data_IF_604263849545
#
_entry.id   IF_604263849545
#
_cell.length_a   1.000
_cell.length_b   1.000
_cell.length_c   1.000
_cell.angle_alpha   90.00
_cell.angle_beta   90.00
_cell.angle_gamma   90.00
#
_symmetry.space_group_name_H-M   'P 1'
#
loop_
_entity.id
_entity.type
_entity.pdbx_description
1 polymer ?
#
# COMPACT_ATOMS: atom_id res chain seq x y z
N UNK A 1 -4.82 5.50 -24.30
CA UNK A 1 -6.15 5.52 -23.94
C UNK A 1 -6.37 4.22 -22.54
N UNK A 2 -6.79 4.48 -21.65
CA UNK A 2 -6.87 3.17 -20.79
C UNK A 2 -8.13 2.72 -21.14
N UNK A 3 -7.99 1.62 -21.00
CA UNK A 3 -9.08 0.25 -21.44
C UNK A 3 -10.06 0.20 -20.42
N UNK A 4 -11.50 -0.35 -20.73
CA UNK A 4 -12.17 -0.49 -19.54
C UNK A 4 -11.95 -2.04 -19.42
N UNK A 5 -12.93 -2.72 -18.50
CA UNK A 5 -12.51 -4.09 -17.94
C UNK A 5 -13.01 -4.93 -19.19
N UNK A 6 -13.78 -4.72 -20.19
CA UNK A 6 -14.27 -5.91 -20.83
C UNK A 6 -13.64 -5.76 -22.02
N UNK A 7 -13.04 -4.36 -22.52
CA UNK A 7 -11.54 -3.72 -23.57
C UNK A 7 -10.18 -5.15 -23.37
N UNK A 8 -9.66 -5.13 -21.78
CA UNK A 8 -9.01 -5.37 -21.32
C UNK A 8 -9.21 -7.47 -21.62
N UNK A 9 -10.21 -7.77 -21.40
CA UNK A 9 -10.81 -9.10 -21.92
C UNK A 9 -10.75 -9.61 -22.96
N UNK A 10 -11.23 -8.45 -23.78
CA UNK A 10 -11.22 -9.13 -24.97
C UNK A 10 -9.69 -8.70 -26.10
N UNK A 11 -8.68 -8.04 -25.10
CA UNK A 11 -7.24 -8.23 -25.42
C UNK A 11 -6.39 -9.64 -24.91
N UNK A 12 -6.99 -9.76 -23.69
CA UNK A 12 -6.40 -10.69 -23.03
C UNK A 12 -6.60 -12.14 -24.29
N UNK A 13 -7.64 -12.30 -24.35
CA UNK A 13 -8.27 -12.94 -25.60
C UNK A 13 -7.97 -13.05 -26.56
N UNK A 14 -7.42 -12.70 -27.10
CA UNK A 14 -6.73 -12.24 -28.79
C UNK A 14 -4.96 -12.60 -28.48
N UNK A 15 -4.34 -12.67 -27.03
CA UNK A 15 -3.01 -13.28 -26.31
C UNK A 15 -3.12 -14.47 -26.68
N UNK A 16 -3.68 -14.88 -25.33
CA UNK A 16 -3.71 -16.48 -24.79
C UNK A 16 -4.14 -17.51 -25.55
N UNK A 17 -3.13 -18.52 -26.24
CA UNK A 17 -3.64 -19.41 -27.24
C UNK A 17 -4.91 -19.98 -26.70
N UNK A 18 -5.66 -20.67 -27.81
CA UNK A 18 -6.81 -21.36 -27.83
C UNK A 18 -6.23 -22.42 -27.08
N UNK A 19 -6.92 -23.00 -25.78
CA UNK A 19 -7.17 -24.30 -25.30
C UNK A 19 -6.16 -24.19 -24.04
N UNK A 20 -6.16 -23.05 -23.53
CA UNK A 20 -5.52 -22.80 -22.20
C UNK A 20 -6.98 -22.51 -21.51
N UNK A 21 -7.14 -22.71 -20.59
CA UNK A 21 -8.44 -23.06 -19.51
C UNK A 21 -8.03 -20.83 -18.57
N UNK A 22 -8.63 -20.19 -18.86
CA UNK A 22 -8.83 -18.90 -17.99
C UNK A 22 -9.45 -18.24 -17.64
N UNK A 23 -10.09 -17.47 -16.41
CA UNK A 23 -11.18 -16.01 -16.08
C UNK A 23 -9.90 -15.06 -15.82
N UNK A 24 -10.77 -13.78 -16.35
CA UNK A 24 -9.78 -12.88 -16.08
C UNK A 24 -10.79 -11.95 -15.00
N UNK A 25 -10.23 -11.21 -13.77
CA UNK A 25 -10.63 -10.65 -12.67
C UNK A 25 -10.21 -9.13 -12.14
N UNK A 26 -10.43 -8.69 -11.43
CA UNK A 26 -9.72 -7.72 -10.57
C UNK A 26 -9.73 -7.80 -9.21
N UNK A 27 -8.25 -7.35 -8.94
CA UNK A 27 -8.06 -7.11 -7.79
C UNK A 27 -6.99 -5.85 -7.81
N UNK A 28 -7.96 -4.50 -6.75
CA UNK A 28 -7.75 -3.56 -6.81
C UNK A 28 -7.09 -2.57 -8.57
N UNK A 29 -6.22 -2.18 -8.15
CA UNK A 29 -5.40 -1.60 -9.32
C UNK A 29 -4.75 -2.54 -10.43
N UNK A 30 -4.76 -3.96 -9.94
CA UNK A 30 -4.24 -5.27 -11.09
C UNK A 30 -5.37 -5.94 -11.80
N UNK A 31 -4.83 -6.30 -12.66
CA UNK A 31 -5.84 -7.51 -13.61
C UNK A 31 -5.38 -8.66 -13.03
N UNK A 32 -6.21 -9.75 -12.68
CA UNK A 32 -5.41 -10.66 -12.20
C UNK A 32 -6.33 -11.86 -13.49
N UNK A 33 -5.11 -13.01 -14.00
CA UNK A 33 -6.01 -13.76 -14.44
C UNK A 33 -5.81 -15.28 -14.08
N UNK A 34 -6.79 -15.69 -13.52
CA UNK A 34 -7.38 -16.95 -13.00
C UNK A 34 -6.77 -18.13 -13.55
N UNK A 35 -6.18 -19.67 -13.50
CA UNK A 35 -6.20 -20.40 -14.85
C UNK A 35 -5.43 -21.48 -13.69
N UNK A 36 -6.10 -22.82 -14.26
CA UNK A 36 -5.68 -24.16 -13.72
C UNK A 36 -4.70 -24.58 -13.91
N UNK A 37 -3.37 -23.74 -14.97
CA UNK A 37 -2.47 -23.77 -16.03
C UNK A 37 -1.38 -22.98 -15.97
N UNK A 38 -1.09 -22.56 -14.63
CA UNK A 38 -0.51 -20.75 -14.27
C UNK A 38 0.96 -20.96 -14.92
N UNK A 39 1.46 -22.11 -15.10
CA UNK A 39 2.89 -22.80 -15.78
C UNK A 39 3.05 -22.00 -17.31
N UNK A 40 1.98 -22.24 -18.19
CA UNK A 40 1.85 -21.90 -19.45
C UNK A 40 1.56 -20.30 -19.44
N UNK A 41 1.20 -19.70 -18.07
CA UNK A 41 2.04 -17.93 -18.45
C UNK A 41 3.27 -17.86 -18.29
N UNK A 42 4.23 -18.35 -17.68
CA UNK A 42 5.52 -18.54 -17.38
C UNK A 42 6.38 -18.85 -18.37
N UNK A 43 7.78 -18.31 -19.03
CA UNK A 43 8.02 -18.76 -20.06
C UNK A 43 9.72 -19.12 -19.38
N UNK A 44 9.89 -19.81 -20.13
CA UNK A 44 11.28 -20.89 -20.31
C UNK A 44 11.43 -20.48 -21.37
N UNK A 45 12.65 -19.61 -22.04
CA UNK A 45 13.03 -19.15 -23.33
C UNK A 45 12.57 -18.18 -24.11
N UNK A 46 11.82 -17.37 -24.18
CA UNK A 46 11.58 -16.45 -24.42
C UNK A 46 10.28 -15.45 -23.79
N UNK A 47 9.56 -13.79 -24.26
CA UNK A 47 8.62 -13.37 -23.54
C UNK A 47 7.95 -13.80 -23.14
N UNK A 48 7.19 -14.48 -21.82
CA UNK A 48 6.32 -14.95 -21.09
C UNK A 48 5.20 -13.87 -21.35
N UNK A 49 4.23 -15.10 -21.81
CA UNK A 49 2.57 -14.66 -21.79
C UNK A 49 2.29 -13.37 -20.97
N UNK A 50 2.32 -13.58 -19.65
CA UNK A 50 1.93 -12.16 -18.87
C UNK A 50 2.83 -11.20 -18.84
N UNK A 51 4.10 -11.23 -19.76
CA UNK A 51 4.79 -9.66 -20.13
C UNK A 51 4.32 -9.23 -21.68
N UNK A 52 3.95 -10.05 -22.66
CA UNK A 52 3.23 -9.61 -23.24
C UNK A 52 1.62 -9.23 -22.97
N UNK A 53 0.73 -9.94 -22.21
CA UNK A 53 -0.57 -9.29 -21.76
C UNK A 53 -0.18 -8.17 -21.15
N UNK A 54 0.73 -7.47 -20.11
CA UNK A 54 1.21 -6.64 -19.28
C UNK A 54 1.40 -5.42 -20.24
N UNK A 55 2.28 -5.49 -21.37
CA UNK A 55 2.72 -4.90 -22.40
C UNK A 55 1.65 -4.48 -23.26
N UNK A 56 0.52 -5.33 -23.66
CA UNK A 56 -0.80 -4.92 -24.89
C UNK A 56 -1.62 -4.39 -23.56
N UNK A 57 -1.84 -4.58 -22.62
CA UNK A 57 -3.20 -3.69 -21.96
C UNK A 57 -2.38 -2.39 -21.15
N UNK A 58 -0.89 -2.49 -21.19
CA UNK A 58 -0.07 -1.57 -20.12
C UNK A 58 -0.57 -1.30 -18.79
N UNK A 59 -1.20 -2.19 -18.02
CA UNK A 59 -1.42 -2.40 -16.72
C UNK A 59 -0.92 -3.65 -15.76
N UNK A 60 -0.54 -3.45 -14.47
CA UNK A 60 -0.36 -4.80 -13.79
C UNK A 60 -1.18 -6.02 -14.19
N UNK A 61 -0.35 -6.78 -13.96
CA UNK A 61 -1.16 -8.75 -14.65
C UNK A 61 -0.14 -9.44 -13.33
N UNK A 62 -1.32 -9.85 -12.61
CA UNK A 62 -1.26 -11.11 -11.92
C UNK A 62 -1.76 -12.13 -11.94
N UNK A 63 -1.15 -13.82 -12.18
CA UNK A 63 -1.56 -14.65 -12.69
C UNK A 63 -1.91 -15.56 -11.72
N UNK A 64 -2.73 -16.09 -11.36
CA UNK A 64 -3.51 -16.48 -9.94
C UNK A 64 -4.03 -17.83 -9.67
N UNK A 65 -3.52 -19.07 -9.54
CA UNK A 65 -3.87 -20.40 -9.72
C UNK A 65 -5.14 -20.07 -9.54
N UNK A 66 -6.10 -21.14 -10.33
CA UNK A 66 -7.67 -21.78 -9.98
C UNK A 66 -7.48 -21.76 -8.21
N UNK A 67 -8.77 -21.64 -8.01
CA UNK A 67 -9.05 -21.82 -6.23
C UNK A 67 -8.84 -23.51 -5.94
N UNK A 68 -9.51 -24.14 -6.75
CA UNK A 68 -9.56 -25.79 -6.84
C UNK A 68 -8.31 -26.09 -6.75
N UNK A 69 -7.05 -25.71 -7.44
CA UNK A 69 -5.58 -26.14 -6.98
C UNK A 69 -5.13 -25.43 -5.91
N UNK A 70 -5.75 -25.06 -5.04
CA UNK A 70 -5.10 -24.51 -3.76
C UNK A 70 -5.48 -25.96 -2.69
N UNK A 71 -4.09 -26.36 -2.12
CA UNK A 71 -4.11 -27.17 -1.02
C UNK A 71 -4.33 -26.55 0.43
N UNK A 72 -5.19 -27.48 1.44
CA UNK A 72 -5.47 -26.82 2.29
C UNK A 72 -4.31 -26.42 3.57
N UNK A 73 -4.26 -25.56 4.25
CA UNK A 73 -3.12 -25.49 5.13
C UNK A 73 -2.32 -26.42 5.28
N UNK A 74 -3.05 -27.44 6.07
CA UNK A 74 -2.48 -28.65 6.39
C UNK A 74 -1.37 -29.38 5.52
N UNK A 75 -2.06 -29.18 4.26
CA UNK A 75 -0.92 -29.69 2.92
C UNK A 75 0.09 -28.92 2.79
N UNK A 76 -0.57 -27.63 2.92
CA UNK A 76 0.77 -26.78 2.91
C UNK A 76 2.26 -26.72 3.89
N UNK A 77 1.75 -26.87 5.28
CA UNK A 77 2.51 -27.17 6.18
C UNK A 77 3.44 -28.29 5.83
N UNK A 78 2.36 -29.77 5.77
CA UNK A 78 3.49 -30.71 5.56
C UNK A 78 3.91 -30.82 4.02
N UNK A 79 4.06 -30.19 3.07
CA UNK A 79 4.76 -30.42 1.67
C UNK A 79 5.77 -29.42 1.37
N UNK A 80 5.62 -28.27 3.04
CA UNK A 80 7.01 -27.44 3.29
C UNK A 80 7.93 -28.11 4.13
N UNK A 81 7.26 -28.91 5.21
CA UNK A 81 8.29 -29.67 5.64
C UNK A 81 8.98 -30.40 5.34
N UNK A 82 8.13 -31.02 3.72
CA UNK A 82 9.03 -32.46 3.19
C UNK A 82 9.84 -31.71 2.33
N UNK A 83 9.73 -30.56 1.77
CA UNK A 83 10.44 -30.17 0.20
C UNK A 83 11.88 -29.60 0.90
N UNK A 84 11.32 -28.31 1.99
CA UNK A 84 11.78 -27.48 2.03
C UNK A 84 13.09 -27.98 3.58
N UNK A 85 14.10 -28.02 3.27
CA UNK A 85 15.61 -28.84 3.93
C UNK A 85 15.65 -27.71 5.42
N UNK A 86 15.90 -28.43 6.08
CA UNK A 86 15.26 -28.35 7.58
C UNK A 86 16.73 -27.24 7.91
N UNK A 87 17.89 -27.03 6.89
CA UNK A 87 18.59 -26.28 7.25
C UNK A 87 18.38 -24.25 6.89
N UNK A 88 17.25 -24.44 6.29
CA UNK A 88 16.78 -23.28 5.70
C UNK A 88 15.89 -22.39 7.46
N UNK A 89 15.32 -23.45 8.63
CA UNK A 89 15.19 -22.74 9.26
C UNK A 89 14.01 -22.43 9.51
N UNK A 90 12.71 -22.68 9.00
CA UNK A 90 11.89 -22.57 8.79
C UNK A 90 10.77 -21.97 10.12
N UNK A 91 10.32 -20.65 10.79
CA UNK A 91 10.01 -20.16 11.55
C UNK A 91 8.78 -20.15 11.53
N UNK A 92 7.96 -19.64 10.39
CA UNK A 92 6.39 -19.22 10.45
C UNK A 92 5.65 -19.33 8.98
N UNK A 93 5.12 -20.23 8.58
CA UNK A 93 4.30 -20.12 7.25
C UNK A 93 3.14 -19.23 7.66
N UNK A 94 2.51 -18.08 6.43
CA UNK A 94 1.44 -17.39 6.20
C UNK A 94 0.89 -17.68 5.24
N UNK A 95 -0.75 -17.68 5.39
CA UNK A 95 -1.56 -17.86 4.20
C UNK A 95 -2.36 -16.69 4.20
N UNK A 96 -2.85 -16.06 2.71
CA UNK A 96 -3.23 -15.10 2.22
C UNK A 96 -4.15 -15.33 0.96
N UNK A 97 -5.39 -16.13 1.79
CA UNK A 97 -6.07 -16.50 0.63
C UNK A 97 -6.75 -15.77 -0.08
N UNK A 98 -7.23 -14.50 0.33
CA UNK A 98 -7.55 -13.58 -0.68
C UNK A 98 -6.75 -13.32 -2.14
N UNK A 99 -5.22 -13.64 -2.00
CA UNK A 99 -4.22 -13.36 -3.05
C UNK A 99 -3.94 -14.56 -3.37
N UNK A 100 -4.14 -15.66 -2.97
CA UNK A 100 -3.56 -16.93 -3.32
C UNK A 100 -2.34 -17.19 -3.01
N UNK A 101 -1.34 -16.27 -2.25
CA UNK A 101 -0.54 -16.67 -1.71
C UNK A 101 0.46 -17.44 -0.33
N UNK A 102 1.57 -17.57 -0.55
CA UNK A 102 1.77 -18.33 0.95
C UNK A 102 3.54 -17.86 0.72
N UNK A 103 3.69 -17.45 1.98
CA UNK A 103 5.12 -16.00 2.63
C UNK A 103 5.82 -17.07 3.41
N UNK A 104 6.61 -17.72 3.57
CA UNK A 104 7.48 -18.61 4.43
C UNK A 104 8.77 -17.43 4.57
N UNK A 105 8.96 -17.62 6.03
CA UNK A 105 9.81 -17.00 6.81
C UNK A 105 10.73 -17.80 7.33
N UNK A 106 11.86 -17.97 7.07
CA UNK A 106 13.14 -18.95 7.20
C UNK A 106 14.36 -18.11 7.49
N UNK A 107 15.22 -18.72 8.63
CA UNK A 107 16.16 -18.07 9.15
C UNK A 107 17.62 -17.77 7.43
N UNK A 108 17.34 -18.66 7.10
CA UNK A 108 17.99 -19.00 5.89
C UNK A 108 16.92 -18.99 4.31
N UNK A 109 16.78 -17.79 3.85
CA UNK A 109 15.83 -17.79 2.65
C UNK A 109 16.84 -18.68 1.57
N UNK A 110 17.75 -18.13 1.04
CA UNK A 110 18.66 -19.14 -0.29
C UNK A 110 18.52 -20.78 0.22
N UNK A 111 18.83 -21.22 1.09
CA UNK A 111 18.35 -22.46 1.23
C UNK A 111 17.02 -23.06 0.93
N UNK A 112 16.06 -22.02 1.39
CA UNK A 112 14.41 -22.55 1.52
C UNK A 112 14.46 -22.40 0.07
N UNK A 113 14.95 -21.39 -0.69
CA UNK A 113 14.47 -21.25 -2.25
C UNK A 113 14.72 -22.33 -3.12
N UNK A 114 16.41 -22.47 -2.82
CA UNK A 114 16.63 -24.02 -3.41
C UNK A 114 17.38 -23.62 -4.62
N UNK A 115 18.60 -24.06 -5.31
CA UNK A 115 19.13 -23.98 -6.39
C UNK A 115 18.20 -23.39 -7.51
N UNK A 116 18.25 -22.42 -8.10
CA UNK A 116 17.65 -21.74 -8.79
C UNK A 116 15.95 -21.89 -8.90
N UNK A 117 15.98 -22.04 -7.16
CA UNK A 117 14.12 -22.08 -6.92
C UNK A 117 13.60 -23.05 -7.49
N UNK A 118 14.71 -24.38 -7.47
CA UNK A 118 13.60 -25.89 -7.48
C UNK A 118 12.72 -25.83 -6.93
N UNK A 119 13.12 -25.75 -5.33
CA UNK A 119 12.03 -25.96 -4.15
C UNK A 119 10.99 -25.15 -3.94
N UNK A 120 10.87 -24.35 -4.20
CA UNK A 120 9.44 -23.36 -4.45
C UNK A 120 8.94 -23.67 -5.87
N UNK A 121 9.31 -24.15 -7.00
CA UNK A 121 8.93 -24.53 -8.17
C UNK A 121 8.09 -25.83 -7.91
N UNK A 122 8.88 -26.71 -6.92
CA UNK A 122 8.12 -27.91 -6.54
C UNK A 122 7.26 -27.88 -5.64
N UNK A 123 7.22 -26.99 -4.63
CA UNK A 123 6.58 -26.94 -3.91
C UNK A 123 5.02 -25.87 -4.36
N UNK A 124 5.47 -25.06 -5.26
CA UNK A 124 4.01 -24.39 -6.03
C UNK A 124 3.18 -25.08 -6.76
N UNK A 125 4.02 -26.21 -7.52
CA UNK A 125 3.47 -27.36 -8.30
C UNK A 125 2.36 -28.34 -7.47
N UNK A 126 2.88 -28.65 -6.45
CA UNK A 126 2.16 -29.49 -5.35
C UNK A 126 1.03 -28.33 -4.71
N UNK A 127 0.93 -27.98 -4.06
CA UNK A 127 0.46 -27.06 -3.28
C UNK A 127 -0.56 -26.10 -3.89
N UNK A 128 -0.12 -25.53 -5.35
CA UNK A 128 -0.92 -24.60 -5.81
C UNK A 128 -0.85 -23.18 -5.99
N UNK A 129 0.08 -22.72 -4.50
CA UNK A 129 -0.58 -21.61 -3.97
C UNK A 129 1.03 -21.12 -4.57
N UNK A 130 1.05 -19.49 -5.33
CA UNK A 130 2.31 -18.81 -5.20
C UNK A 130 3.00 -18.56 -3.88
N UNK A 131 3.65 -18.71 -3.91
CA UNK A 131 5.11 -19.42 -2.84
C UNK A 131 5.74 -17.50 -2.69
N UNK A 132 6.10 -17.45 -1.77
CA UNK A 132 7.23 -16.08 -1.53
C UNK A 132 8.10 -16.86 -0.07
N UNK A 133 9.00 -16.47 -0.37
CA UNK A 133 9.84 -16.51 0.80
C UNK A 133 10.85 -15.46 1.11
N UNK A 134 10.79 -15.03 3.00
CA UNK A 134 11.40 -14.22 3.19
C UNK A 134 12.17 -14.23 4.40
N UNK A 135 13.12 -13.51 4.81
CA UNK A 135 14.29 -13.57 5.78
C UNK A 135 12.89 -13.32 7.15
N UNK A 136 12.95 -14.45 8.03
CA UNK A 136 12.47 -14.48 8.92
C UNK A 136 12.80 -13.23 10.18
N UNK A 137 12.34 -12.12 10.79
CA UNK A 137 12.82 -10.90 11.19
C UNK A 137 13.12 -11.63 12.97
N UNK A 138 14.25 -10.99 13.08
CA UNK A 138 15.39 -10.82 13.79
C UNK A 138 13.99 -10.96 15.20
N UNK A 139 13.23 -10.06 15.45
CA UNK A 139 12.19 -9.93 16.69
C UNK A 139 10.86 -9.83 16.27
N UNK A 140 10.10 -10.63 16.76
CA UNK A 140 8.77 -11.00 16.12
C UNK A 140 7.66 -9.86 16.62
N UNK A 141 6.73 -8.78 15.32
CA UNK A 141 5.94 -8.11 15.42
C UNK A 141 4.31 -8.86 16.54
N UNK A 142 3.68 -8.45 17.08
CA UNK A 142 2.52 -8.79 17.76
C UNK A 142 1.49 -8.26 16.97
N UNK A 143 1.68 -6.65 16.24
CA UNK A 143 0.68 -6.29 15.07
C UNK A 143 0.83 -6.62 13.79
N UNK A 144 2.35 -7.17 13.46
CA UNK A 144 1.87 -7.96 12.49
C UNK A 144 1.37 -9.53 12.29
N UNK A 145 1.57 -10.30 13.46
CA UNK A 145 0.88 -11.30 13.23
C UNK A 145 -0.28 -11.16 13.65
N UNK A 146 -1.19 -10.36 14.04
CA UNK A 146 -2.53 -9.76 14.43
C UNK A 146 -3.07 -9.34 13.15
N UNK A 147 -2.38 -8.49 11.84
CA UNK A 147 -2.77 -8.23 11.10
C UNK A 147 -2.70 -9.29 10.32
N UNK A 148 -2.01 -10.22 10.21
CA UNK A 148 -1.80 -11.60 9.29
C UNK A 148 -2.84 -11.87 9.37
N UNK A 149 -3.19 -12.68 10.65
CA UNK A 149 -4.23 -13.51 11.05
C UNK A 149 -5.72 -12.71 10.75
N UNK A 150 -6.10 -11.76 10.70
CA UNK A 150 -7.07 -10.63 10.75
C UNK A 150 -7.41 -10.92 8.97
N UNK A 151 -6.45 -10.82 8.55
CA UNK A 151 -6.42 -10.53 6.88
C UNK A 151 -6.62 -11.94 6.45
N UNK A 152 -6.39 -13.00 6.78
CA UNK A 152 -6.29 -14.69 6.80
C UNK A 152 -7.76 -14.82 6.77
N UNK A 153 -8.75 -14.18 7.95
CA UNK A 153 -9.47 -14.59 8.63
C UNK A 153 -10.93 -13.97 7.69
N UNK A 154 -11.27 -13.03 6.73
CA UNK A 154 -11.46 -12.12 6.02
C UNK A 154 -11.10 -12.68 4.82
N UNK A 155 -10.38 -13.11 4.43
CA UNK A 155 -10.20 -13.53 2.88
C UNK A 155 -11.10 -13.65 2.08
N UNK A 156 -12.22 -13.62 1.71
CA UNK A 156 -13.37 -13.63 1.27
C UNK A 156 -13.91 -12.53 1.30
N UNK A 157 -14.03 -11.55 2.06
CA UNK A 157 -14.42 -9.96 1.84
C UNK A 157 -13.31 -9.50 1.57
N UNK A 158 -12.26 -9.49 1.66
CA UNK A 158 -11.08 -8.72 1.25
C UNK A 158 -11.49 -8.36 -0.67
N UNK A 159 -11.37 -10.21 -0.49
CA UNK A 159 -11.30 -10.85 -2.19
C UNK A 159 -12.94 -9.29 -3.34
N UNK A 160 -13.50 -9.82 -2.17
CA UNK A 160 -15.12 -8.97 -2.88
C UNK A 160 -14.72 -7.65 -2.89
N UNK A 161 -13.75 -7.20 -1.65
CA UNK A 161 -13.69 -5.76 -2.29
C UNK A 161 -12.45 -5.14 -2.84
N UNK A 162 -11.36 -6.16 -3.23
CA UNK A 162 -10.53 -5.96 -3.84
C UNK A 162 -11.16 -5.77 -5.49
N UNK A 163 -12.16 -6.55 -5.96
CA UNK A 163 -12.89 -6.80 -7.19
C UNK A 163 -13.86 -5.20 -7.02
N UNK A 164 -14.55 -5.67 -6.30
CA UNK A 164 -14.85 -3.73 -6.40
C UNK A 164 -14.28 -2.58 -5.96
N UNK A 165 -12.91 -2.44 -5.71
CA UNK A 165 -12.00 -1.74 -6.27
C UNK A 165 -11.94 -1.38 -7.52
N UNK A 166 -11.60 -2.79 -8.06
CA UNK A 166 -11.19 -2.57 -9.05
C UNK A 166 -11.91 -2.22 -10.28
N UNK A 167 -13.44 -2.81 -10.10
CA UNK A 167 -14.54 -2.56 -10.81
C UNK A 167 -15.05 -0.65 -11.16
N UNK A 168 -14.59 -0.04 -9.92
CA UNK A 168 -14.29 1.83 -9.93
C UNK A 168 -13.22 2.29 -10.66
N UNK A 169 -12.31 1.74 -10.25
CA UNK A 169 -10.91 2.12 -11.42
C UNK A 169 -10.91 1.79 -12.48
N UNK A 170 -11.56 0.43 -13.20
CA UNK A 170 -11.54 0.50 -15.01
C UNK A 170 -13.07 0.84 -15.27
N UNK A 171 -14.02 1.61 -14.84
CA UNK A 171 -15.17 2.32 -15.43
C UNK A 171 -14.65 3.02 -15.96
N UNK A 172 -15.68 3.04 -17.28
CA UNK A 172 -15.69 3.82 -18.60
C UNK A 172 -15.42 5.54 -17.71
N UNK A 173 -14.43 6.45 -18.28
CA UNK A 173 -14.17 8.12 -17.68
C UNK A 173 -15.78 8.58 -18.66
N UNK A 174 -15.88 9.81 -17.95
CA UNK A 174 -16.78 10.92 -18.33
C UNK A 174 -16.93 11.73 -19.38
N UNK A 175 -17.36 11.78 -20.40
CA UNK A 175 -16.78 13.02 -21.38
C UNK A 175 -16.89 14.09 -20.44
N UNK A 176 -15.60 15.34 -21.54
CA UNK A 176 -15.67 16.57 -20.61
C UNK A 176 -14.14 16.89 -20.39
N UNK A 177 -13.75 17.91 -20.20
CA UNK A 177 -12.61 18.88 -20.23
C UNK A 177 -11.77 18.19 -18.80
N UNK A 178 -10.41 17.88 -19.18
CA UNK A 178 -9.79 17.50 -18.50
C UNK A 178 -9.51 18.97 -17.64
N UNK A 179 -9.18 18.98 -16.10
CA UNK A 179 -8.83 19.93 -15.27
C UNK A 179 -8.51 19.19 -13.53
N UNK A 180 -7.63 19.44 -12.90
CA UNK A 180 -7.24 19.29 -11.82
C UNK A 180 -6.94 20.42 -10.93
N UNK A 181 -7.30 19.66 -9.59
CA UNK A 181 -7.22 20.58 -8.68
C UNK A 181 -7.01 19.92 -7.14
N UNK A 182 -6.43 21.04 -6.39
CA UNK A 182 -6.16 20.62 -4.84
C UNK A 182 -6.53 21.16 -4.01
N UNK A 183 -7.27 20.23 -3.03
CA UNK A 183 -7.82 21.33 -1.90
C UNK A 183 -7.51 21.03 -0.57
N UNK A 184 -6.83 21.98 -0.05
CA UNK A 184 -6.55 22.39 1.44
C UNK A 184 -7.56 21.63 2.66
N UNK A 185 -7.79 20.33 3.03
CA UNK A 185 -8.38 20.09 4.23
C UNK A 185 -7.56 19.85 5.83
N UNK A 186 -6.46 20.18 5.76
CA UNK A 186 -5.59 20.68 6.83
C UNK A 186 -4.37 20.39 6.81
N UNK A 187 -3.30 21.13 7.54
CA UNK A 187 -1.86 20.73 7.36
C UNK A 187 -1.63 22.04 6.76
N UNK A 188 -2.21 22.94 6.22
CA UNK A 188 -2.05 24.47 5.17
C UNK A 188 -2.09 25.73 6.30
N UNK A 189 -0.55 26.04 6.16
CA UNK A 189 -0.04 26.82 7.56
C UNK A 189 -0.20 26.49 9.16
N UNK A 190 0.12 24.94 9.04
CA UNK A 190 0.44 24.80 10.22
C UNK A 190 0.55 23.10 10.25
N UNK A 191 1.41 22.66 11.69
CA UNK A 191 1.82 21.70 11.46
C UNK A 191 0.47 20.89 11.98
N UNK A 192 0.35 19.44 11.62
CA UNK A 192 -1.02 18.38 12.22
C UNK A 192 -2.23 18.48 11.32
N UNK A 193 -2.71 17.58 11.68
CA UNK A 193 -3.90 17.12 10.58
C UNK A 193 -4.09 17.22 9.32
N UNK A 194 -3.21 16.47 8.30
CA UNK A 194 -2.58 16.71 7.16
C UNK A 194 -3.77 15.88 6.46
N UNK A 195 -4.60 16.52 5.63
CA UNK A 195 -5.30 16.05 4.48
C UNK A 195 -5.34 16.97 3.25
N UNK A 196 -5.33 16.01 1.81
CA UNK A 196 -5.11 17.01 0.84
C UNK A 196 -6.54 16.64 -0.11
N UNK A 197 -7.04 17.31 -0.83
CA UNK A 197 -8.59 16.41 -1.81
C UNK A 197 -7.65 16.63 -3.24
N UNK A 198 -7.33 15.65 -4.03
CA UNK A 198 -7.17 15.95 -5.40
C UNK A 198 -8.70 15.37 -6.17
N UNK A 199 -9.14 16.24 -6.65
CA UNK A 199 -10.29 16.04 -7.45
C UNK A 199 -9.50 16.40 -8.83
N UNK A 200 -10.14 15.64 -10.08
CA UNK A 200 -10.18 16.06 -11.39
C UNK A 200 -11.85 16.10 -11.93
N UNK A 201 -11.72 16.05 -13.33
CA UNK A 201 -12.90 16.12 -13.76
C UNK A 201 -14.11 14.22 -13.39
N UNK A 202 -13.20 13.60 -13.29
CA UNK A 202 -13.50 12.10 -13.08
C UNK A 202 -13.70 11.19 -11.76
N UNK A 203 -12.18 11.94 -11.18
CA UNK A 203 -12.15 11.10 -9.97
C UNK A 203 -12.02 11.76 -8.51
N UNK A 204 -12.09 11.68 -7.55
CA UNK A 204 -12.14 12.00 -5.98
C UNK A 204 -10.58 11.42 -5.25
N UNK A 205 -9.42 11.81 -4.71
CA UNK A 205 -8.35 11.00 -3.85
C UNK A 205 -7.78 12.05 -2.76
N UNK A 206 -8.36 11.38 -1.67
CA UNK A 206 -7.43 11.47 -0.69
C UNK A 206 -5.86 11.61 -0.33
N UNK A 207 -5.45 12.61 -0.04
CA UNK A 207 -3.77 11.84 0.53
C UNK A 207 -3.78 12.21 1.93
N UNK A 208 -3.30 11.40 3.01
CA UNK A 208 -3.39 11.30 4.51
C UNK A 208 -4.77 11.68 4.71
N UNK A 209 -4.63 11.52 6.16
CA UNK A 209 -6.27 11.37 7.11
C UNK A 209 -6.12 11.51 8.72
N UNK A 210 -4.85 12.64 9.01
CA UNK A 210 -4.55 13.23 9.93
C UNK A 210 -4.94 13.61 11.41
N UNK A 211 -4.31 13.45 12.39
CA UNK A 211 -4.81 14.52 13.66
C UNK A 211 -4.05 15.48 13.87
N UNK A 212 -4.52 16.66 14.65
CA UNK A 212 -3.38 17.65 15.08
C UNK A 212 -2.65 17.30 16.54
N UNK A 213 -1.75 17.37 16.82
CA UNK A 213 -0.99 17.25 18.34
C UNK A 213 -1.51 18.09 18.91
N UNK A 214 -2.99 18.79 19.21
CA UNK A 214 -3.10 19.71 20.13
C UNK A 214 -4.03 19.70 21.32
N UNK A 215 -3.74 20.24 22.85
CA UNK A 215 -4.88 20.26 23.91
C UNK A 215 -6.30 21.02 23.07
N UNK A 216 -6.60 21.44 21.94
CA UNK A 216 -7.76 22.29 21.64
C UNK A 216 -8.86 21.05 21.21
N UNK A 217 -9.39 20.37 21.49
CA UNK A 217 -10.20 19.73 21.01
C UNK A 217 -10.69 20.05 19.63
N UNK A 218 -11.20 21.00 19.60
CA UNK A 218 -11.84 22.01 18.38
C UNK A 218 -10.86 21.72 16.77
N UNK A 219 -9.85 22.11 17.24
CA UNK A 219 -8.75 21.65 15.90
C UNK A 219 -7.73 20.75 15.39
N UNK A 220 -8.09 19.44 16.28
CA UNK A 220 -7.59 18.22 15.83
C UNK A 220 -8.01 17.15 14.67
N UNK A 221 -9.36 17.64 14.16
CA UNK A 221 -9.47 16.98 13.33
C UNK A 221 -9.09 18.06 11.93
N UNK A 222 -9.41 17.54 10.33
CA UNK A 222 -9.06 17.98 9.34
C UNK A 222 -10.77 17.98 9.12
N UNK A 223 -10.93 19.36 8.04
CA UNK A 223 -12.59 19.84 7.58
C UNK A 223 -13.02 18.55 7.02
N UNK A 224 -14.00 17.99 7.71
CA UNK A 224 -14.33 16.88 6.81
C UNK A 224 -15.88 17.40 6.73
N UNK A 225 -16.28 18.43 7.09
CA UNK A 225 -17.54 18.95 6.61
C UNK A 225 -17.46 19.86 5.08
N UNK A 226 -16.45 20.02 4.63
CA UNK A 226 -16.26 20.52 3.36
C UNK A 226 -16.78 19.66 2.48
N UNK A 227 -17.92 20.70 1.81
CA UNK A 227 -18.57 20.54 0.53
C UNK A 227 -17.98 19.42 -0.36
N UNK A 228 -16.57 19.83 -0.56
CA UNK A 228 -16.05 19.19 -1.97
C UNK A 228 -15.63 17.47 -1.69
N UNK A 229 -15.74 16.96 -0.11
CA UNK A 229 -15.81 15.95 0.45
C UNK A 229 -16.61 15.22 0.22
N UNK A 230 -17.63 15.66 0.13
CA UNK A 230 -19.76 14.73 0.54
C UNK A 230 -19.80 14.70 -1.15
N UNK A 231 -20.69 13.51 -1.24
CA UNK A 231 -20.80 12.53 0.47
C UNK A 231 -19.53 11.72 -0.09
N UNK A 232 -18.72 10.54 1.18
CA UNK A 232 -17.96 10.05 1.12
C UNK A 232 -18.18 9.14 -0.04
N UNK A 233 -19.00 8.41 -0.52
CA UNK A 233 -19.31 7.82 -1.65
C UNK A 233 -17.99 7.65 -2.64
N UNK A 234 -18.52 9.17 -2.96
CA UNK A 234 -17.54 9.73 -4.04
C UNK A 234 -16.40 9.86 -4.02
N UNK A 235 -15.98 9.51 -3.17
CA UNK A 235 -14.31 9.33 -2.71
C UNK A 235 -13.87 8.01 -3.69
N UNK A 236 -12.93 7.95 -4.79
CA UNK A 236 -12.50 6.85 -5.23
C UNK A 236 -11.27 6.06 -4.38
N UNK A 237 -10.00 7.02 -3.80
CA UNK A 237 -9.46 6.41 -3.11
C UNK A 237 -8.73 7.36 -1.86
N UNK A 238 -8.11 6.89 -0.97
CA UNK A 238 -7.68 7.38 0.35
C UNK A 238 -6.18 6.72 0.14
N UNK A 239 -4.98 7.67 -0.23
CA UNK A 239 -3.22 7.73 -0.36
C UNK A 239 -2.70 7.91 1.46
N UNK A 240 -2.42 7.28 1.89
CA UNK A 240 -1.28 6.98 3.43
C UNK A 240 0.48 8.18 2.67
N UNK A 241 0.63 8.74 2.90
CA UNK A 241 2.34 8.81 2.88
C UNK A 241 3.03 7.79 3.86
N UNK A 242 2.67 7.95 5.23
CA UNK A 242 3.53 7.29 6.43
C UNK A 242 2.83 7.48 7.66
N UNK A 243 3.21 6.65 9.03
CA UNK A 243 2.26 6.05 9.95
C UNK A 243 2.42 7.31 10.72
N UNK A 244 2.78 8.68 11.19
CA UNK A 244 2.74 9.70 11.69
C UNK A 244 1.37 9.95 11.96
N UNK A 245 0.60 9.88 13.33
CA UNK A 245 -0.76 10.40 14.01
C UNK A 245 -1.53 11.74 13.17
N UNK A 246 -0.41 12.68 12.90
CA UNK A 246 -1.03 13.74 11.94
C UNK A 246 -1.16 13.56 10.93
N UNK A 247 -1.14 12.27 9.99
CA UNK A 247 -0.86 11.62 8.65
C UNK A 247 -2.54 11.00 8.59
N UNK A 248 -2.16 9.91 9.85
CA UNK A 248 -3.32 9.04 9.72
C UNK A 248 -3.96 8.58 10.99
N UNK A 249 -4.00 9.66 11.67
CA UNK A 249 -5.06 9.23 13.14
C UNK A 249 -6.95 9.78 13.43
N UNK A 250 -7.09 10.52 11.69
CA UNK A 250 -8.49 10.41 11.71
C UNK A 250 -8.98 9.77 10.44
N UNK A 251 -8.01 8.49 9.93
CA UNK A 251 -8.63 7.69 9.15
C UNK A 251 -9.49 6.85 9.43
N UNK A 252 -9.56 6.25 10.77
CA UNK A 252 -10.44 5.47 11.25
C UNK A 252 -12.28 6.34 11.27
N UNK A 253 -12.08 7.70 11.44
CA UNK A 253 -13.05 8.46 11.10
C UNK A 253 -13.82 7.85 9.91
N UNK A 254 -13.62 8.10 8.14
CA UNK A 254 -14.18 7.91 7.07
C UNK A 254 -14.55 6.91 7.23
N UNK A 255 -14.45 5.43 8.18
CA UNK A 255 -15.35 4.69 7.70
C UNK A 255 -16.14 4.67 8.99
N UNK A 256 -16.31 4.78 9.77
CA UNK A 256 -16.90 5.11 11.06
C UNK A 256 -18.34 6.18 10.04
N UNK A 257 -18.28 7.13 9.50
CA UNK A 257 -18.90 8.18 8.70
C UNK A 257 -19.48 7.12 7.37
N UNK A 258 -18.69 6.19 6.95
CA UNK A 258 -19.75 5.40 5.93
C UNK A 258 -18.54 5.14 4.44
N UNK A 259 -17.82 6.05 4.63
CA UNK A 259 -16.14 5.59 3.67
C UNK A 259 -16.07 4.05 3.17
N UNK A 260 -16.07 3.40 2.26
CA UNK A 260 -16.01 2.31 1.49
C UNK A 260 -15.03 2.14 0.61
N UNK A 261 -14.35 2.55 0.59
CA UNK A 261 -13.48 3.05 -1.06
C UNK A 261 -11.88 1.82 -0.21
N UNK A 262 -10.70 2.03 -1.10
CA UNK A 262 -9.32 1.37 -0.81
C UNK A 262 -8.36 2.52 -0.08
N UNK A 263 -8.08 2.02 1.13
CA UNK A 263 -6.85 2.89 0.68
C UNK A 263 -5.53 2.41 0.74
N UNK A 264 -4.10 2.63 0.13
CA UNK A 264 -3.35 2.51 -0.37
C UNK A 264 -2.09 3.08 0.60
N UNK A 265 -1.20 2.35 0.70
CA UNK A 265 0.11 2.75 1.71
C UNK A 265 0.88 1.70 1.58
N UNK A 266 2.60 1.85 1.97
CA UNK A 266 3.12 0.65 2.21
C UNK A 266 3.28 -0.53 3.07
N UNK A 267 3.68 -1.37 2.96
CA UNK A 267 3.45 -2.33 4.30
C UNK A 267 3.73 -2.41 5.50
N UNK A 268 5.01 -0.99 5.81
CA UNK A 268 5.46 -0.88 6.74
C UNK A 268 4.28 -0.15 7.19
N UNK A 269 3.98 0.87 6.45
CA UNK A 269 3.08 2.27 6.83
C UNK A 269 1.80 1.47 7.69
N UNK A 270 1.07 0.29 6.73
CA UNK A 270 -0.07 -0.44 7.57
C UNK A 270 0.27 -0.89 8.67
N UNK A 271 1.33 -1.72 8.85
CA UNK A 271 1.45 -2.16 10.23
C UNK A 271 1.51 -0.91 11.13
N UNK A 272 2.41 0.12 10.89
CA UNK A 272 2.62 1.17 12.16
C UNK A 272 1.31 1.62 12.21
N UNK A 273 0.77 2.57 11.27
CA UNK A 273 -0.50 2.86 11.43
C UNK A 273 -1.44 2.59 12.27
N UNK A 274 -1.86 0.55 12.30
CA UNK A 274 -2.24 0.23 13.08
C UNK A 274 -2.06 0.13 14.31
N UNK A 275 -0.63 0.05 14.79
CA UNK A 275 -0.37 0.49 16.02
C UNK A 275 -0.97 1.41 15.92
N UNK A 276 -0.26 2.92 16.18
CA UNK A 276 -0.64 4.08 16.81
C UNK A 276 -1.93 4.13 16.33
N UNK A 277 -2.72 4.15 15.43
CA UNK A 277 -4.23 3.95 16.18
C UNK A 277 -4.44 3.31 17.03
N UNK A 278 -4.96 1.96 17.68
CA UNK A 278 -4.28 1.11 18.45
C UNK A 278 -4.09 2.18 20.02
N UNK A 279 -3.50 2.53 19.53
CA UNK A 279 -2.43 3.55 20.63
C UNK A 279 -3.23 4.43 20.93
N UNK A 280 -3.56 5.25 20.25
CA UNK A 280 -4.34 6.49 19.88
C UNK A 280 -5.69 6.78 21.22
N UNK A 281 -6.12 5.54 20.43
CA UNK A 281 -7.83 5.41 21.53
C UNK A 281 -7.33 4.59 22.75
N UNK A 282 -6.28 4.04 22.84
CA UNK A 282 -5.80 3.60 24.13
C UNK A 282 -5.32 4.76 25.18
N UNK A 283 -4.59 5.52 24.85
CA UNK A 283 -4.29 6.93 25.73
C UNK A 283 -5.49 7.65 25.81
N UNK A 284 -6.17 8.23 25.04
CA UNK A 284 -7.51 9.18 25.07
C UNK A 284 -8.22 8.57 25.83
N UNK A 285 -8.59 6.75 26.02
CA UNK A 285 -9.17 6.52 26.74
C UNK A 285 -9.00 6.73 28.31
N UNK A 286 -7.71 6.25 28.47
CA UNK A 286 -6.49 6.80 29.46
C UNK A 286 -6.96 7.79 30.92
N UNK A 287 -6.76 8.79 29.30
CA UNK A 287 -6.96 10.40 29.72
C UNK A 287 -8.44 10.62 30.62
N UNK A 288 -9.51 9.75 30.12
CA UNK A 288 -10.73 10.15 30.02
C UNK A 288 -11.65 11.22 28.79
N UNK A 289 -10.58 10.98 28.11
CA UNK A 289 -11.17 11.59 26.89
C UNK A 289 -12.25 10.22 25.81
N UNK A 290 -13.05 10.75 25.18
CA UNK A 290 -13.81 9.78 24.23
C UNK A 290 -12.89 10.11 22.90
N UNK A 291 -12.74 8.74 22.47
CA UNK A 291 -11.99 8.73 20.98
C UNK A 291 -13.32 8.93 20.29
N UNK A 292 -12.26 9.54 18.89
CA UNK A 292 -13.36 10.22 18.05
C UNK A 292 -13.73 8.87 17.19
N UNK A 293 -12.99 7.51 17.17
CA UNK A 293 -13.57 5.87 16.63
C UNK A 293 -13.24 5.30 17.42
N UNK A 294 -13.77 3.99 17.03
CA UNK A 294 -13.66 3.01 17.84
C UNK A 294 -12.40 1.76 17.16
N UNK A 295 -12.09 0.67 18.24
CA UNK A 295 -11.56 -0.40 17.62
C UNK A 295 -11.82 -1.51 15.66
N UNK A 296 -13.82 -1.24 16.29
CA UNK A 296 -13.87 -1.76 15.22
C UNK A 296 -13.59 -0.71 13.56
N UNK A 297 -14.01 0.25 13.90
CA UNK A 297 -13.80 1.68 12.75
C UNK A 297 -11.90 1.29 12.21
N UNK A 298 -11.21 1.00 13.18
CA UNK A 298 -9.66 0.75 12.72
C UNK A 298 -9.65 -0.94 12.32
N UNK A 299 -10.75 -2.00 12.44
CA UNK A 299 -10.61 -2.59 11.96
C UNK A 299 -11.64 -3.05 10.48
N UNK A 300 -12.38 -2.01 10.33
CA UNK A 300 -13.22 -1.50 9.03
C UNK A 300 -11.54 -1.26 8.13
N UNK A 301 -11.02 -0.23 8.88
CA UNK A 301 -9.94 0.75 7.57
C UNK A 301 -9.24 -0.65 7.06
N UNK A 302 -8.49 -1.85 7.98
CA UNK A 302 -7.69 -2.47 8.18
C UNK A 302 -7.80 -3.83 6.81
N UNK A 303 -9.18 -3.54 6.90
CA UNK A 303 -10.17 -4.23 5.25
C UNK A 303 -9.70 -3.42 3.97
N UNK A 304 -9.63 -2.75 4.32
CA UNK A 304 -9.62 -1.71 3.03
C UNK A 304 -8.49 -1.32 2.37
N UNK A 305 -7.14 -1.53 3.21
CA UNK A 305 -6.29 -1.67 2.81
C UNK A 305 -5.72 -2.64 1.91
N UNK A 306 -4.64 -1.96 0.67
CA UNK A 306 -3.99 -2.08 -0.61
C UNK A 306 -2.72 -1.92 -0.35
N UNK A 307 -1.77 -2.94 -0.13
CA UNK A 307 -0.53 -2.59 0.21
C UNK A 307 0.10 -1.99 -0.98
N UNK A 308 1.50 -1.52 -0.74
CA UNK A 308 1.98 -0.59 -2.66
C UNK A 308 3.56 -0.90 -2.08
N UNK A 309 4.17 -1.48 -3.22
CA UNK A 309 5.84 -1.39 -3.46
C UNK A 309 6.05 -0.25 -3.30
N UNK A 310 7.40 0.52 -3.53
CA UNK A 310 8.29 1.73 -4.10
C UNK A 310 8.17 1.31 -5.60
N UNK A 311 8.23 2.50 -6.28
CA UNK A 311 8.49 2.39 -7.76
C UNK A 311 7.32 1.20 -8.41
N UNK A 312 6.15 1.09 -7.38
CA UNK A 312 4.91 0.31 -8.26
C UNK A 312 4.32 1.31 -8.92
N UNK A 313 3.53 1.13 -10.24
CA UNK A 313 2.90 2.17 -10.74
C UNK A 313 1.46 1.21 -10.75
N UNK A 314 0.61 1.60 -9.95
CA UNK A 314 -0.84 1.55 -9.96
C UNK A 314 -1.52 1.81 -10.07
N UNK A 315 -2.65 1.65 -10.47
CA UNK A 315 -4.37 2.60 -11.37
C UNK A 315 -4.69 2.80 -9.60
N UNK A 316 -5.61 3.90 -8.98
CA UNK A 316 -6.12 3.86 -8.24
C UNK A 316 -7.50 4.69 -8.42
N UNK A 317 -7.36 4.83 -9.82
CA UNK A 317 -8.64 5.77 -10.25
C UNK A 317 -8.52 5.53 -11.56
N UNK A 318 -10.02 6.03 -12.61
CA UNK A 318 -9.62 5.40 -14.13
C UNK A 318 -8.84 6.68 -15.23
N UNK A 319 -8.86 7.90 -14.25
CA UNK A 319 -7.43 8.90 -14.61
C UNK A 319 -6.14 8.97 -14.04
N UNK A 320 -6.24 8.29 -13.02
CA UNK A 320 -5.10 8.53 -11.73
C UNK A 320 -4.10 6.99 -11.51
N UNK A 321 -3.27 7.24 -11.85
CA UNK A 321 -1.85 6.17 -11.80
C UNK A 321 -1.24 6.72 -11.01
N UNK A 322 -0.89 6.00 -9.74
CA UNK A 322 0.02 6.61 -8.42
C UNK A 322 1.64 5.60 -8.25
N UNK A 323 2.48 6.09 -7.63
CA UNK A 323 3.79 5.45 -7.35
C UNK A 323 4.42 6.26 -6.37
N UNK A 324 4.18 5.22 -5.09
CA UNK A 324 5.06 5.68 -3.55
C UNK A 324 6.79 5.56 -3.98
N UNK A 325 7.67 6.53 -3.74
CA UNK A 325 8.84 6.83 -3.98
C UNK A 325 9.29 7.26 -2.06
N UNK A 326 10.56 6.27 -1.85
CA UNK A 326 11.09 6.40 -0.83
C UNK A 326 11.60 8.00 0.13
N UNK A 327 10.79 8.04 1.16
CA UNK A 327 10.76 9.76 1.56
C UNK A 327 11.76 9.96 2.59
N UNK A 328 12.76 8.34 3.02
CA UNK A 328 13.85 8.70 3.83
C UNK A 328 13.42 9.18 5.44
N UNK A 329 11.73 9.97 5.59
CA UNK A 329 11.39 9.90 7.10
C UNK A 329 11.22 9.08 8.63
N UNK A 330 10.55 8.13 7.67
CA UNK A 330 10.24 7.06 9.08
C UNK A 330 9.88 5.52 8.05
N UNK A 331 10.09 4.45 8.63
CA UNK A 331 9.93 3.05 8.00
C UNK A 331 8.68 3.30 7.16
N UNK A 332 8.82 3.23 5.66
CA UNK A 332 7.36 2.76 4.83
C UNK A 332 7.67 4.39 4.10
N UNK A 333 7.78 5.54 4.77
CA UNK A 333 7.41 6.72 4.26
C UNK A 333 7.34 6.83 3.20
N UNK A 334 6.78 7.68 2.33
CA UNK A 334 6.61 7.88 1.13
C UNK A 334 6.10 8.69 0.53
N UNK A 335 6.47 9.54 -0.34
CA UNK A 335 6.76 10.83 -1.62
C UNK A 335 5.37 9.81 -2.65
N UNK A 336 3.77 10.95 -2.68
CA UNK A 336 3.33 10.43 -3.94
C UNK A 336 3.44 10.87 -5.33
N UNK A 337 3.67 10.34 -6.21
CA UNK A 337 4.09 10.73 -7.56
C UNK A 337 2.21 10.49 -8.06
N UNK A 338 1.96 10.94 -8.29
CA UNK A 338 0.40 10.98 -9.15
C UNK A 338 0.59 11.59 -10.99
N UNK A 339 0.18 10.41 -11.43
CA UNK A 339 0.48 10.88 -13.41
C UNK A 339 -1.27 10.69 -13.19
N UNK A 340 -1.98 11.80 -14.07
CA UNK A 340 -3.10 12.29 -14.02
C UNK A 340 -3.60 12.83 -15.59
N UNK A 341 -4.83 11.78 -15.93
CA UNK A 341 -4.73 12.18 -17.24
C UNK A 341 -3.90 10.71 -17.95
N UNK A 342 -3.84 11.59 -19.52
CA UNK A 342 -2.55 10.29 -20.41
C UNK A 342 -2.43 11.29 -21.44
N UNK A 343 -1.37 11.08 -21.96
CA UNK A 343 -0.65 11.89 -22.88
C UNK A 343 -0.37 13.42 -23.09
N UNK A 344 -0.78 13.71 -24.04
CA UNK A 344 -0.26 15.27 -24.04
C UNK A 344 -0.68 16.28 -22.42
N UNK A 345 -2.39 15.68 -22.52
CA UNK A 345 -2.90 16.48 -21.38
C UNK A 345 -2.53 15.38 -20.13
N UNK A 346 -1.58 15.15 -19.82
CA UNK A 346 -1.03 14.04 -18.33
C UNK A 346 -0.45 15.44 -17.91
N UNK A 347 -0.93 15.71 -16.24
CA UNK A 347 -0.54 16.25 -15.21
C UNK A 347 0.11 15.64 -14.22
N UNK A 348 1.48 15.89 -13.48
CA UNK A 348 1.92 15.32 -13.09
C UNK A 348 2.24 15.82 -11.26
N UNK A 349 1.82 15.56 -10.59
CA UNK A 349 1.44 16.06 -9.28
C UNK A 349 1.94 15.62 -8.24
N UNK A 350 3.14 15.40 -7.32
CA UNK A 350 3.67 15.07 -6.45
C UNK A 350 3.48 15.62 -5.29
N UNK A 351 3.25 14.95 -4.07
CA UNK A 351 3.44 15.30 -2.56
C UNK A 351 4.44 14.44 -1.91
N UNK A 352 5.37 15.19 -1.35
CA UNK A 352 6.32 14.71 -0.56
C UNK A 352 5.96 13.72 0.12
N UNK A 353 5.24 14.50 1.15
CA UNK A 353 4.91 13.98 2.78
C UNK A 353 5.99 14.39 3.70
N UNK A 354 5.98 13.94 4.49
CA UNK A 354 7.19 13.94 5.68
C UNK A 354 8.53 13.59 4.88
N UNK A 355 9.69 14.70 4.52
CA UNK A 355 10.62 14.13 3.95
C UNK A 355 12.16 14.36 4.53
N UNK A 356 12.92 13.26 4.20
CA UNK A 356 14.42 13.26 4.85
C UNK A 356 15.58 13.37 3.81
N UNK A 357 15.62 14.44 3.37
CA UNK A 357 16.97 14.64 2.13
C UNK A 357 18.37 14.11 2.54
N UNK A 358 18.58 13.57 3.59
CA UNK A 358 19.52 12.95 3.89
C UNK A 358 19.85 11.61 3.95
N UNK A 359 20.76 10.55 4.24
CA UNK A 359 20.86 9.59 4.22
C UNK A 359 21.00 9.65 5.89
N UNK A 360 20.03 8.59 6.55
CA UNK A 360 20.21 8.71 8.01
C UNK A 360 20.98 7.63 8.38
N UNK A 361 20.62 7.06 9.67
CA UNK A 361 21.37 5.96 10.19
C UNK A 361 20.25 4.75 9.69
N UNK A 362 18.85 4.92 10.09
CA UNK A 362 18.10 4.09 9.21
C UNK A 362 17.66 3.76 7.94
N UNK A 363 17.62 4.77 7.48
CA UNK A 363 17.31 5.35 6.08
C UNK A 363 17.58 5.87 5.19
N UNK A 364 17.88 5.19 3.63
CA UNK A 364 18.52 6.55 2.54
C UNK A 364 17.66 7.58 2.31
N UNK A 365 18.50 8.65 1.68
CA UNK A 365 17.60 10.03 1.55
C UNK A 365 16.52 9.43 0.35
N UNK A 366 15.63 10.71 0.80
CA UNK A 366 14.50 10.98 0.01
C UNK A 366 14.84 11.13 -1.94
N UNK A 367 14.05 10.03 -2.33
CA UNK A 367 13.89 10.04 -4.04
C UNK A 367 13.55 11.72 -4.00
N UNK A 368 14.28 12.02 -5.25
CA UNK A 368 14.18 13.33 -5.33
C UNK A 368 14.41 13.08 -7.54
N UNK A 369 15.03 12.02 -7.83
CA UNK A 369 14.33 11.62 -9.32
C UNK A 369 13.54 11.34 -9.91
N UNK A 370 12.48 12.24 -10.18
CA UNK A 370 11.31 11.74 -11.13
C UNK A 370 11.64 12.18 -12.35
N UNK A 371 11.10 11.46 -13.42
CA UNK A 371 10.93 11.90 -14.89
C UNK A 371 10.57 13.16 -14.94
N UNK A 372 9.33 13.85 -14.75
CA UNK A 372 8.62 15.25 -14.51
C UNK A 372 7.66 15.16 -13.22
N UNK A 373 7.56 16.39 -12.97
CA UNK A 373 7.09 16.90 -12.03
C UNK A 373 6.32 18.43 -12.43
N UNK A 374 4.81 18.70 -13.01
CA UNK A 374 4.41 19.83 -13.38
C UNK A 374 3.64 20.34 -11.96
N UNK A 375 3.89 19.56 -10.73
CA UNK A 375 3.33 20.16 -9.21
C UNK A 375 4.17 19.86 -8.18
N UNK A 376 4.91 20.87 -7.42
CA UNK A 376 5.27 19.65 -6.00
C UNK A 376 4.18 20.60 -4.96
N UNK A 377 3.24 19.75 -4.35
CA UNK A 377 3.00 20.19 -2.62
C UNK A 377 4.21 19.41 -1.52
N UNK A 378 4.84 20.39 -1.13
CA UNK A 378 6.03 19.91 -0.64
C UNK A 378 5.89 20.11 1.29
N UNK A 379 6.19 19.35 2.27
CA UNK A 379 6.11 19.96 3.24
C UNK A 379 7.05 21.22 3.91
N UNK A 380 6.74 22.06 4.68
CA UNK A 380 7.70 23.18 5.12
C UNK A 380 7.54 23.31 7.14
N UNK A 381 8.11 22.21 7.59
CA UNK A 381 8.44 21.92 8.93
C UNK A 381 9.68 23.33 9.12
N UNK A 382 10.58 22.92 8.29
CA UNK A 382 11.85 23.51 8.66
C UNK A 382 11.87 24.62 7.80
N UNK A 383 10.99 25.19 7.01
CA UNK A 383 10.83 26.14 5.78
C UNK A 383 11.44 27.60 6.71
N UNK A 384 11.43 28.11 7.47
CA UNK A 384 12.21 29.11 7.99
C UNK A 384 13.33 29.05 7.78
N UNK A 385 13.89 30.49 7.80
CA UNK A 385 15.32 31.27 7.32
C UNK A 385 16.45 30.42 8.29
N UNK A 386 16.21 30.28 9.80
CA UNK A 386 16.94 29.97 10.53
C UNK A 386 16.33 28.58 11.48
N UNK A 387 15.58 28.02 10.38
CA UNK A 387 15.72 27.00 10.49
C UNK A 387 16.03 25.92 10.44
N UNK A 388 17.51 26.00 10.25
CA UNK A 388 18.57 25.23 10.27
C UNK A 388 19.31 24.43 11.29
N UNK A 389 18.66 23.07 10.90
CA UNK A 389 19.13 22.02 12.04
C UNK A 389 21.05 21.42 12.23
N UNK A 390 21.33 21.66 13.38
CA UNK A 390 23.17 20.93 13.56
C UNK A 390 23.41 19.33 12.62
N UNK A 391 24.22 19.09 12.16
CA UNK A 391 24.82 18.30 11.71
C UNK A 391 24.64 17.02 12.48
N UNK A 392 24.61 16.14 11.94
CA UNK A 392 24.44 14.70 12.81
C UNK A 392 25.85 14.25 13.82
N UNK A 393 26.70 14.26 13.12
CA UNK A 393 27.88 14.06 14.27
C UNK A 393 27.67 15.44 15.51
N UNK A 394 27.46 16.87 15.04
CA UNK A 394 27.12 17.37 16.41
C UNK A 394 26.35 16.74 17.33
N UNK A 395 24.79 17.22 16.82
CA UNK A 395 23.57 16.75 17.61
C UNK A 395 24.11 15.49 18.07
N UNK A 396 24.80 14.40 17.89
CA UNK A 396 25.32 13.30 18.81
C UNK A 396 26.09 13.68 19.50
N UNK A 397 27.34 14.38 19.39
CA UNK A 397 28.14 14.84 20.40
C UNK A 397 27.30 15.46 21.35
N UNK A 398 26.45 16.97 21.03
CA UNK A 398 25.78 17.56 22.07
C UNK A 398 24.84 16.75 22.99
N UNK A 399 24.13 15.32 22.26
CA UNK A 399 23.75 14.26 23.24
C UNK A 399 24.60 13.90 23.89
N UNK A 400 25.79 12.88 24.04
CA UNK A 400 26.31 12.57 24.67
C UNK A 400 27.20 13.32 25.84
N UNK A 401 27.16 14.05 25.00
CA UNK A 401 27.94 15.60 26.77
C UNK A 401 26.57 15.79 27.47
N UNK A 402 25.55 15.87 26.88
CA UNK A 402 24.42 16.18 27.68
C UNK A 402 24.19 14.81 28.86
N UNK A 403 24.05 13.55 28.07
CA UNK A 403 23.98 12.35 29.14
C UNK A 403 24.92 12.83 30.04
N UNK A 404 26.39 12.88 29.51
CA UNK A 404 27.51 12.52 30.82
C UNK A 404 27.39 13.93 31.92
N UNK A 405 27.06 15.39 31.41
CA UNK A 405 27.14 16.20 32.32
C UNK A 405 26.10 15.90 33.47
N UNK A 406 24.84 14.83 32.90
CA UNK A 406 23.35 15.16 33.65
C UNK A 406 23.69 13.46 34.85
N UNK A 407 24.82 12.63 34.22
CA UNK A 407 25.51 11.79 34.84
C UNK A 407 26.18 11.78 36.56
N UNK A 408 27.41 13.13 35.58
CA UNK A 408 28.50 13.51 36.67
C UNK A 408 27.64 14.11 38.28
#
# INVERSE_FOLDING_TARGET
MRLTFSEIKNKIRKIVPEGIDYDVDLEAGSISVITREPASFGGAGGQSLTVKIAKAIRRRVVIRPHPDLLSSENDVNDAVSRIIPEEAQIRRIWLDPALSEVTIEADDPKSAVGQKGTNIQQLRNEIGWLVNVVRAPARESRTQTDIRRFRKELADERKTLLRKFGTRIYRPQRPGPSWVRVTALGSYREVGRAMHLVTTNESKVLVDCGAKPTNNRSEVQPFFAAPEMLPLDNIDAVVITHAHVDHIGMLPVLFKYGYKGPVYCTQPTRDLMTLLQMDYIKVAQAEGSEPPYSKSDIQECIKHVVDINWGEKTDIAPDIKMTMENAGHILGSSSVYMQIGEGRNEHKLLFSGDIKYEKSWLFDAATVRFNKVDTLVVESTYGGPQSIQPTRQQATQDLQDLIIDTLS
#
